data_IF_812075577016
#
_entry.id   IF_812075577016
#
_cell.length_a   1.000
_cell.length_b   1.000
_cell.length_c   1.000
_cell.angle_alpha   90.00
_cell.angle_beta   90.00
_cell.angle_gamma   90.00
#
_symmetry.space_group_name_H-M   'P 1'
#
loop_
_entity.id
_entity.type
_entity.pdbx_description
1 polymer ?
#
# COMPACT_ATOMS: atom_id res chain seq x y z
N UNK A 1 -20.29 35.94 -35.68
CA UNK A 1 -20.78 37.77 -34.65
C UNK A 1 -21.89 37.30 -33.43
N UNK A 2 -20.57 37.43 -32.24
CA UNK A 2 -21.00 38.40 -31.25
C UNK A 2 -21.68 37.19 -30.48
N UNK A 3 -21.56 36.72 -28.98
CA UNK A 3 -20.47 37.53 -28.38
C UNK A 3 -20.08 36.57 -27.20
N UNK A 4 -19.11 36.59 -26.74
CA UNK A 4 -18.71 35.80 -24.93
C UNK A 4 -19.08 36.80 -23.63
N UNK A 5 -18.95 36.72 -22.95
CA UNK A 5 -18.72 37.32 -21.90
C UNK A 5 -17.61 36.31 -20.96
N UNK A 6 -16.17 37.22 -20.61
CA UNK A 6 -15.49 36.64 -20.23
C UNK A 6 -15.46 37.76 -18.54
N UNK A 7 -15.20 36.71 -17.55
CA UNK A 7 -14.20 38.10 -16.52
C UNK A 7 -15.39 38.85 -15.38
N UNK A 8 -14.73 39.30 -13.96
CA UNK A 8 -13.42 39.41 -14.12
C UNK A 8 -12.90 38.76 -12.45
N UNK A 9 -11.46 38.31 -12.46
CA UNK A 9 -10.39 38.19 -11.45
C UNK A 9 -10.44 39.94 -10.01
N UNK A 10 -10.21 39.79 -9.69
CA UNK A 10 -10.20 40.84 -8.56
C UNK A 10 -8.63 41.18 -7.81
N UNK A 11 -7.85 41.65 -8.39
CA UNK A 11 -6.33 42.15 -7.05
C UNK A 11 -6.75 43.18 -6.62
N UNK A 12 -5.55 43.10 -5.70
CA UNK A 12 -5.60 44.36 -4.57
C UNK A 12 -4.47 43.94 -3.50
N UNK A 13 -3.34 44.90 -3.52
CA UNK A 13 -2.35 45.86 -2.79
C UNK A 13 -1.51 45.17 -1.67
N UNK A 14 -0.42 45.54 -1.65
CA UNK A 14 0.74 44.85 -0.97
C UNK A 14 1.21 46.10 0.05
N UNK A 15 1.77 45.37 1.00
CA UNK A 15 2.96 45.75 2.04
C UNK A 15 2.66 46.80 3.55
N UNK A 16 3.43 47.12 4.20
CA UNK A 16 4.87 46.49 4.27
C UNK A 16 5.64 45.95 5.16
N UNK A 17 6.81 45.31 5.20
CA UNK A 17 8.14 45.19 6.10
C UNK A 17 8.38 44.74 7.75
N UNK A 18 9.15 43.67 7.89
CA UNK A 18 9.54 44.10 9.06
C UNK A 18 10.34 42.57 9.82
N UNK A 19 11.06 41.27 9.52
CA UNK A 19 11.98 40.85 10.16
C UNK A 19 13.25 40.02 9.90
N UNK A 20 14.41 40.37 10.13
CA UNK A 20 15.07 39.62 9.43
C UNK A 20 15.42 38.48 10.41
N UNK A 21 15.80 37.33 10.38
CA UNK A 21 17.39 36.06 10.98
C UNK A 21 16.28 34.72 11.20
N UNK A 22 16.46 33.40 10.65
CA UNK A 22 18.51 33.19 9.98
C UNK A 22 17.97 32.14 9.56
N UNK A 23 18.32 31.91 8.30
CA UNK A 23 19.27 31.11 7.40
C UNK A 23 20.05 29.74 8.73
N UNK A 24 19.50 28.59 8.44
CA UNK A 24 20.27 27.55 9.38
C UNK A 24 20.11 26.20 8.98
N UNK A 25 21.09 25.09 8.09
CA UNK A 25 20.97 24.20 7.44
C UNK A 25 20.38 22.76 8.82
N UNK A 26 19.03 23.11 9.16
CA UNK A 26 18.85 21.55 9.89
C UNK A 26 17.59 21.50 10.03
N UNK A 27 16.72 21.56 9.39
CA UNK A 27 15.18 20.98 9.55
C UNK A 27 14.83 19.46 9.00
N UNK A 28 15.85 19.12 7.53
CA UNK A 28 15.57 17.87 7.36
C UNK A 28 16.03 16.33 8.63
N UNK A 29 16.71 16.78 9.54
CA UNK A 29 16.81 15.22 10.86
C UNK A 29 15.79 15.29 11.76
N UNK A 30 14.93 16.49 11.76
CA UNK A 30 14.02 16.48 12.69
C UNK A 30 13.14 15.66 12.58
N UNK A 31 12.87 14.34 11.99
CA UNK A 31 11.47 13.54 11.58
C UNK A 31 11.98 11.71 11.82
N UNK A 32 11.79 11.27 12.88
CA UNK A 32 11.95 9.94 13.24
C UNK A 32 11.23 9.26 11.51
N UNK A 33 11.68 7.86 11.73
CA UNK A 33 11.41 6.94 10.71
C UNK A 33 9.75 6.89 10.69
N UNK A 34 9.07 7.23 9.54
CA UNK A 34 7.67 7.36 9.40
C UNK A 34 7.21 6.18 10.09
N UNK A 35 7.37 5.17 9.76
CA UNK A 35 7.02 3.83 10.17
C UNK A 35 6.72 3.67 11.87
N UNK A 36 7.63 4.33 12.28
CA UNK A 36 7.58 4.40 13.75
C UNK A 36 6.14 5.24 14.18
N UNK A 37 5.27 5.79 13.39
CA UNK A 37 3.83 6.49 13.35
C UNK A 37 2.66 6.07 13.49
N UNK A 38 2.74 4.63 12.64
CA UNK A 38 1.96 3.90 12.47
C UNK A 38 0.92 3.80 13.19
N UNK A 39 1.56 3.64 15.19
CA UNK A 39 0.61 3.59 15.76
C UNK A 39 -0.98 4.67 16.19
N UNK A 40 0.01 5.71 15.24
CA UNK A 40 -1.20 6.78 15.22
C UNK A 40 -1.72 6.90 14.25
N UNK A 41 -1.62 6.22 13.08
CA UNK A 41 -2.62 6.79 11.98
C UNK A 41 -3.21 5.64 11.10
N UNK A 42 -2.84 4.51 11.92
CA UNK A 42 -3.71 3.10 11.10
C UNK A 42 -4.20 2.11 12.24
N UNK A 43 -5.09 2.14 12.04
CA UNK A 43 -6.12 0.99 12.96
C UNK A 43 -5.75 -0.63 12.98
N UNK A 44 -6.13 -1.61 13.98
CA UNK A 44 -5.33 -2.40 14.18
C UNK A 44 -5.68 -3.64 12.61
N UNK A 45 -6.81 -3.20 12.31
CA UNK A 45 -7.49 -4.18 11.17
C UNK A 45 -6.61 -3.79 9.93
N UNK A 46 -5.86 -2.60 10.03
CA UNK A 46 -5.36 -2.05 8.32
C UNK A 46 -3.73 -2.79 8.10
N UNK A 47 -3.31 -3.16 9.25
CA UNK A 47 -1.86 -3.37 9.64
C UNK A 47 -1.90 -5.36 9.59
N UNK A 48 -0.62 -5.93 8.97
CA UNK A 48 -0.75 -7.26 8.88
C UNK A 48 0.46 -7.87 10.00
N UNK A 49 0.47 -8.94 10.01
CA UNK A 49 1.44 -9.44 11.11
C UNK A 49 2.92 -9.17 10.03
N UNK A 50 3.27 -8.76 8.99
CA UNK A 50 4.52 -8.93 8.38
C UNK A 50 4.65 -7.61 8.58
N UNK A 51 4.17 -6.30 9.08
CA UNK A 51 4.81 -5.14 9.39
C UNK A 51 4.64 -5.17 10.72
N UNK A 52 5.09 -6.07 11.33
CA UNK A 52 5.86 -6.44 12.71
C UNK A 52 7.06 -6.27 12.71
N UNK A 53 7.77 -7.02 11.54
CA UNK A 53 9.09 -7.46 10.97
C UNK A 53 9.92 -6.31 10.58
N UNK A 54 9.30 -5.27 9.55
CA UNK A 54 9.54 -4.10 9.28
C UNK A 54 9.83 -3.40 9.99
N UNK A 55 8.77 -3.14 11.17
CA UNK A 55 8.94 -2.18 12.63
C UNK A 55 9.78 -2.47 13.63
N UNK A 56 10.69 -3.94 13.43
CA UNK A 56 10.99 -4.20 14.28
C UNK A 56 12.74 -4.40 13.88
N UNK A 57 13.41 -4.60 12.76
CA UNK A 57 13.98 -4.01 11.85
C UNK A 57 14.62 -2.80 12.14
N UNK A 58 13.50 -2.12 12.03
CA UNK A 58 14.03 -0.30 11.95
C UNK A 58 14.22 0.00 13.30
N UNK A 59 13.46 -0.82 14.56
CA UNK A 59 13.47 -0.26 16.19
C UNK A 59 14.76 -0.74 16.52
N UNK A 60 15.55 -1.74 15.87
CA UNK A 60 17.18 -2.42 16.22
C UNK A 60 18.18 -1.03 15.69
N UNK A 61 17.66 -0.55 14.95
CA UNK A 61 18.46 0.33 14.29
C UNK A 61 18.61 1.70 15.01
N UNK A 62 17.59 1.94 15.70
CA UNK A 62 17.45 2.83 16.67
C UNK A 62 18.08 2.55 18.13
N UNK A 63 19.00 3.84 18.76
CA UNK A 63 19.42 3.75 20.12
C UNK A 63 18.36 3.40 21.03
N UNK A 64 17.89 2.89 22.09
CA UNK A 64 17.26 3.01 23.41
C UNK A 64 16.90 3.98 23.61
N UNK A 65 15.68 3.41 24.08
CA UNK A 65 14.69 4.83 24.70
C UNK A 65 15.18 5.21 25.97
N UNK A 66 15.57 6.25 26.29
CA UNK A 66 15.93 6.32 27.81
C UNK A 66 17.31 5.96 28.04
N UNK A 67 17.82 5.01 27.20
CA UNK A 67 19.22 4.34 27.34
C UNK A 67 18.38 3.31 28.38
N UNK A 68 17.30 2.51 28.24
CA UNK A 68 16.42 1.77 28.79
C UNK A 68 17.28 0.01 28.49
N UNK A 69 17.91 -0.70 29.50
CA UNK A 69 18.71 -1.94 29.57
C UNK A 69 17.79 -2.88 28.97
N UNK A 70 16.33 -3.07 29.44
CA UNK A 70 15.61 -4.04 28.88
C UNK A 70 15.08 -3.68 27.19
N UNK A 71 15.84 -3.02 26.67
CA UNK A 71 15.38 -2.56 24.80
C UNK A 71 15.41 -3.92 23.98
N UNK A 72 16.84 -4.24 24.11
CA UNK A 72 16.91 -4.96 23.78
C UNK A 72 16.00 -6.26 23.62
N UNK A 73 15.21 -7.11 25.00
CA UNK A 73 14.79 -7.64 25.34
C UNK A 73 13.52 -7.57 25.08
N UNK A 74 12.53 -6.34 24.87
CA UNK A 74 11.74 -5.58 24.62
C UNK A 74 11.27 -6.00 22.93
N UNK A 75 12.34 -5.91 22.13
CA UNK A 75 12.62 -6.17 20.57
C UNK A 75 12.43 -7.86 20.18
N UNK A 76 13.08 -8.35 21.02
CA UNK A 76 12.86 -10.02 20.94
C UNK A 76 11.77 -10.54 21.27
N UNK A 77 10.73 -9.86 22.23
CA UNK A 77 9.35 -10.83 22.79
C UNK A 77 9.40 -10.44 23.91
N UNK A 78 9.99 -9.88 24.98
CA UNK A 78 9.73 -10.17 26.39
C UNK A 78 8.88 -9.42 26.32
N UNK A 79 7.51 -9.90 26.61
CA UNK A 79 6.95 -9.03 27.08
C UNK A 79 6.71 -7.70 28.27
N UNK A 80 7.53 -8.48 29.56
CA UNK A 80 7.89 -7.89 31.10
C UNK A 80 8.44 -6.80 30.57
N UNK A 81 9.68 -7.20 29.46
CA UNK A 81 10.72 -5.88 28.91
C UNK A 81 9.85 -4.76 28.47
N UNK A 82 9.24 -5.24 27.51
CA UNK A 82 8.39 -4.32 26.61
C UNK A 82 7.81 -3.22 27.71
N UNK A 83 6.56 -4.01 29.00
CA UNK A 83 6.04 -3.08 29.36
C UNK A 83 6.29 -2.17 30.64
N UNK A 84 8.03 -2.96 30.81
CA UNK A 84 8.72 -1.86 31.62
C UNK A 84 8.77 -0.35 31.26
N UNK A 85 10.05 -0.98 29.89
CA UNK A 85 9.83 0.40 28.65
C UNK A 85 8.98 1.18 28.99
N UNK A 86 7.96 0.80 28.16
CA UNK A 86 6.64 1.25 28.07
C UNK A 86 5.86 2.02 28.79
N UNK A 87 5.95 1.85 29.86
CA UNK A 87 5.00 2.69 31.68
C UNK A 87 6.32 3.89 31.37
N UNK A 88 7.65 3.43 31.68
CA UNK A 88 8.96 4.27 31.82
C UNK A 88 8.66 5.15 31.04
N UNK A 89 8.54 5.24 29.73
CA UNK A 89 8.89 6.22 28.53
C UNK A 89 7.32 7.25 28.40
N UNK A 90 6.20 6.55 28.42
CA UNK A 90 4.98 6.83 27.99
C UNK A 90 5.05 8.24 29.46
N UNK A 91 5.15 7.26 30.43
CA UNK A 91 5.02 8.71 31.93
C UNK A 91 6.28 9.84 31.66
N UNK A 92 7.46 9.29 31.47
CA UNK A 92 8.63 10.05 31.74
C UNK A 92 8.82 10.73 30.25
N UNK A 93 8.65 10.73 29.44
CA UNK A 93 8.56 11.63 28.22
C UNK A 93 7.38 12.35 27.52
N UNK A 94 6.39 11.28 28.20
CA UNK A 94 4.86 11.99 27.42
C UNK A 94 4.58 11.04 26.16
N UNK A 95 3.23 11.44 25.91
CA UNK A 95 2.68 10.56 24.32
C UNK A 95 2.93 11.02 23.05
N UNK A 96 3.34 12.37 23.31
CA UNK A 96 4.21 13.55 22.10
C UNK A 96 5.74 13.04 21.96
N UNK A 97 6.35 12.44 22.64
CA UNK A 97 7.63 12.51 22.28
C UNK A 97 8.22 11.19 21.43
N UNK A 98 9.15 11.28 20.41
CA UNK A 98 9.69 10.92 19.34
C UNK A 98 10.10 9.36 20.18
N UNK A 99 10.67 9.52 21.72
CA UNK A 99 10.62 8.42 22.50
C UNK A 99 9.53 7.26 22.40
N UNK A 100 8.47 7.72 22.44
CA UNK A 100 7.07 6.97 22.52
C UNK A 100 6.72 6.65 21.28
N UNK A 101 7.24 7.26 20.03
CA UNK A 101 7.30 6.61 18.80
C UNK A 101 8.16 4.82 18.75
N UNK A 102 9.03 5.18 19.26
CA UNK A 102 9.49 3.97 19.21
C UNK A 102 8.98 2.98 20.22
N UNK A 103 8.96 3.28 21.11
CA UNK A 103 7.57 2.31 22.15
C UNK A 103 6.94 1.62 21.38
N UNK A 104 5.59 2.91 21.23
CA UNK A 104 4.48 2.33 20.91
C UNK A 104 4.75 1.69 19.32
N UNK A 105 5.70 1.59 19.18
CA UNK A 105 6.12 1.11 17.59
C UNK A 105 6.18 -0.32 18.12
N UNK A 106 7.29 -1.04 19.35
CA UNK A 106 7.23 -2.13 19.35
C UNK A 106 5.93 -2.74 20.21
N UNK A 107 5.38 -1.51 21.05
CA UNK A 107 4.06 -2.56 21.23
C UNK A 107 3.11 -2.53 20.09
N UNK A 108 3.10 -1.69 19.24
CA UNK A 108 2.54 -2.82 17.91
C UNK A 108 2.99 -3.89 17.25
N UNK A 109 4.49 -4.02 16.84
CA UNK A 109 5.31 -4.98 16.52
C UNK A 109 4.68 -6.24 17.18
N UNK A 110 4.71 -6.48 18.50
CA UNK A 110 4.60 -7.07 19.51
C UNK A 110 3.04 -7.49 19.72
N UNK A 111 2.45 -6.46 19.63
CA UNK A 111 0.10 -7.03 19.26
C UNK A 111 0.12 -7.85 17.97
N UNK A 112 0.69 -7.44 16.88
CA UNK A 112 0.47 -7.92 15.73
C UNK A 112 1.33 -9.47 15.43
N UNK A 113 2.55 -9.78 16.50
CA UNK A 113 2.78 -11.17 16.28
C UNK A 113 2.16 -11.66 18.04
N UNK A 114 0.76 -11.15 18.32
CA UNK A 114 -0.18 -12.10 19.07
C UNK A 114 0.00 -11.43 20.70
N UNK A 115 0.70 -10.60 21.19
CA UNK A 115 1.22 -10.09 22.55
C UNK A 115 -0.10 -9.55 22.88
N UNK A 116 -1.04 -9.94 23.72
CA UNK A 116 -2.18 -8.75 23.81
C UNK A 116 -2.25 -7.55 24.64
N UNK A 117 -0.73 -7.82 25.77
CA UNK A 117 -0.65 -6.95 26.85
C UNK A 117 -0.11 -5.52 26.10
N UNK A 118 0.60 -5.85 24.74
CA UNK A 118 0.99 -4.88 24.01
C UNK A 118 0.11 -4.37 23.49
N UNK A 119 -0.93 -4.88 22.40
CA UNK A 119 -2.06 -4.29 22.42
C UNK A 119 -2.71 -3.18 23.07
N UNK A 120 -3.24 -3.60 24.31
CA UNK A 120 -3.61 -2.59 25.90
C UNK A 120 -3.13 -1.55 26.15
N UNK A 121 -1.40 -1.59 25.76
CA UNK A 121 -0.92 -0.81 25.98
C UNK A 121 -0.72 0.30 24.92
N UNK A 122 -0.77 -0.45 23.82
CA UNK A 122 -0.64 0.48 22.68
C UNK A 122 -2.17 1.65 22.55
N UNK A 123 -3.52 0.73 23.42
CA UNK A 123 -4.54 1.81 23.29
C UNK A 123 -4.36 2.99 24.75
N UNK A 124 -3.75 2.29 25.22
CA UNK A 124 -3.71 3.58 26.56
C UNK A 124 -2.66 4.78 26.46
N UNK A 125 -1.21 4.42 25.09
CA UNK A 125 -1.07 5.36 24.49
C UNK A 125 -1.60 6.36 23.97
N UNK A 126 -2.33 5.46 22.79
CA UNK A 126 -3.53 6.43 22.34
C UNK A 126 -4.15 7.00 23.00
N UNK A 127 -4.63 6.61 23.88
CA UNK A 127 -5.51 7.63 24.95
C UNK A 127 -5.08 8.97 25.14
N UNK A 128 -3.72 8.38 25.96
CA UNK A 128 -3.16 9.62 26.45
C UNK A 128 -2.94 10.43 25.24
N UNK A 129 -2.41 10.16 24.08
CA UNK A 129 -2.28 11.25 22.62
C UNK A 129 -3.33 11.76 22.47
N UNK A 130 -4.49 11.49 22.52
CA UNK A 130 -5.99 12.23 22.28
C UNK A 130 -6.20 13.16 23.29
N UNK A 131 -5.99 12.57 24.49
CA UNK A 131 -5.74 13.89 25.67
C UNK A 131 -5.19 14.69 25.27
N UNK A 132 -4.12 14.87 25.07
CA UNK A 132 -3.01 16.02 24.72
C UNK A 132 -3.54 16.89 23.67
N UNK A 133 -4.40 15.96 22.67
CA UNK A 133 -4.69 16.56 21.16
C UNK A 133 -6.26 16.50 21.06
N UNK A 134 -7.00 17.34 21.95
CA UNK A 134 -8.48 17.38 21.59
C UNK A 134 -8.97 17.52 19.87
N UNK A 135 -8.02 18.08 18.86
CA UNK A 135 -8.39 18.17 17.61
C UNK A 135 -8.12 17.17 16.52
N UNK A 136 -7.44 15.82 17.00
CA UNK A 136 -7.68 14.41 16.55
C UNK A 136 -8.05 13.43 17.25
N UNK A 137 -9.50 13.59 16.61
CA UNK A 137 -10.54 12.76 17.49
C UNK A 137 -10.20 11.14 16.72
N UNK A 138 -9.70 11.42 15.78
CA UNK A 138 -8.89 9.85 15.24
C UNK A 138 -8.22 8.86 15.99
N UNK A 139 -7.37 9.41 17.30
CA UNK A 139 -6.48 9.01 17.92
C UNK A 139 -7.40 8.14 19.24
N UNK A 140 -8.74 8.92 19.24
CA UNK A 140 -9.69 7.45 20.10
C UNK A 140 -10.08 6.35 19.49
N UNK A 141 -9.84 6.34 18.07
CA UNK A 141 -10.62 5.17 17.44
C UNK A 141 -9.89 4.22 17.04
N UNK A 142 -8.47 4.89 17.00
CA UNK A 142 -7.32 3.65 17.25
C UNK A 142 -7.24 3.47 17.99
N UNK A 143 -7.09 4.13 19.33
CA UNK A 143 -6.66 3.13 20.42
C UNK A 143 -8.43 1.89 20.70
N UNK A 144 -9.79 2.53 20.57
CA UNK A 144 -10.30 1.54 20.72
C UNK A 144 -10.41 0.21 19.69
N UNK A 145 -9.37 0.69 18.37
CA UNK A 145 -9.28 -0.73 17.49
C UNK A 145 -8.33 -1.85 18.23
N UNK A 146 -7.90 -0.92 19.11
CA UNK A 146 -6.69 -2.03 19.40
C UNK A 146 -7.13 -2.89 21.39
N UNK A 147 -8.15 -1.68 21.70
CA UNK A 147 -8.78 -2.21 22.33
C UNK A 147 -9.95 -3.68 22.22
N UNK A 148 -10.50 -3.62 21.66
CA UNK A 148 -11.21 -4.71 20.44
C UNK A 148 -10.46 -5.53 19.82
N UNK A 149 -9.03 -5.43 19.50
CA UNK A 149 -8.35 -6.18 19.15
C UNK A 149 -7.95 -7.58 19.73
N UNK A 150 -7.75 -8.61 18.77
CA UNK A 150 -7.56 -10.08 19.28
C UNK A 150 -6.70 -10.74 18.74
N UNK A 151 -5.58 -11.22 19.05
CA UNK A 151 -4.68 -12.39 18.44
C UNK A 151 -5.22 -12.46 17.22
N UNK A 152 -5.06 -12.75 16.02
CA UNK A 152 -5.03 -13.76 15.24
C UNK A 152 -4.85 -15.37 15.72
N UNK A 153 -6.31 -16.55 15.27
CA UNK A 153 -6.06 -17.80 15.62
C UNK A 153 -4.39 -18.12 15.00
N UNK A 154 -3.35 -18.34 16.13
CA UNK A 154 -1.94 -19.11 16.17
C UNK A 154 -2.15 -20.36 15.28
N UNK A 155 -1.07 -20.34 14.41
CA UNK A 155 -0.45 -21.58 13.62
C UNK A 155 0.44 -22.30 15.00
N UNK A 156 -0.90 -23.33 15.55
CA UNK A 156 0.32 -24.30 16.56
C UNK A 156 0.47 -24.76 15.48
N UNK A 157 1.78 -25.31 15.49
CA UNK A 157 2.33 -26.39 15.26
C UNK A 157 1.80 -27.78 15.76
N UNK A 158 1.59 -28.69 15.15
CA UNK A 158 0.95 -30.48 15.63
C UNK A 158 1.97 -30.46 16.16
N UNK A 159 1.71 -30.94 17.32
CA UNK A 159 2.69 -31.90 18.37
C UNK A 159 2.13 -32.49 19.56
N UNK A 160 1.98 -33.84 19.20
CA UNK A 160 1.49 -35.02 20.24
C UNK A 160 0.58 -35.46 21.22
N UNK A 161 -0.20 -35.69 21.38
CA UNK A 161 -0.66 -37.18 20.54
C UNK A 161 -1.84 -37.79 20.72
N UNK A 162 -2.59 -38.27 20.05
CA UNK A 162 -3.47 -39.79 20.55
C UNK A 162 -3.58 -40.67 19.19
N UNK A 163 -3.45 -41.60 19.45
CA UNK A 163 -2.90 -42.30 18.51
C UNK A 163 -4.27 -43.28 17.24
N UNK A 164 -4.12 -44.08 16.71
CA UNK A 164 -4.32 -45.03 15.80
C UNK A 164 -3.59 -45.33 14.17
N UNK A 165 -3.46 -46.19 13.88
CA UNK A 165 -2.40 -46.88 12.82
C UNK A 165 -2.65 -46.45 11.39
N UNK A 166 -1.19 -45.95 11.03
CA UNK A 166 -0.85 -46.41 9.40
C UNK A 166 -1.16 -47.20 8.97
N UNK A 167 -2.03 -47.38 7.82
CA UNK A 167 -1.83 -48.27 6.70
C UNK A 167 -0.79 -47.79 5.34
N UNK A 168 0.22 -48.85 5.16
CA UNK A 168 0.80 -48.66 4.47
C UNK A 168 0.39 -49.16 2.83
N UNK A 169 0.83 -47.96 1.95
CA UNK A 169 0.66 -48.22 0.31
C UNK A 169 2.28 -48.27 -0.12
N UNK A 170 2.45 -49.12 -1.23
CA UNK A 170 3.27 -49.77 -1.91
C UNK A 170 4.44 -48.33 -2.49
N UNK A 171 5.47 -49.29 -2.46
CA UNK A 171 6.70 -48.36 -3.18
C UNK A 171 6.18 -48.64 -5.07
N UNK A 172 6.63 -47.61 -6.17
CA UNK A 172 5.91 -48.32 -7.35
C UNK A 172 7.51 -47.16 -8.25
N UNK A 173 8.29 -48.15 -8.42
CA UNK A 173 8.96 -47.94 -9.72
C UNK A 173 9.11 -46.63 -10.61
N UNK A 174 10.34 -46.47 -11.00
CA UNK A 174 10.97 -44.87 -11.26
C UNK A 174 10.20 -45.35 -12.86
N UNK A 175 10.04 -44.06 -13.51
CA UNK A 175 9.83 -43.77 -15.17
C UNK A 175 10.98 -42.47 -15.62
N UNK A 176 11.56 -43.05 -16.37
CA UNK A 176 13.11 -42.25 -17.38
C UNK A 176 12.12 -41.86 -18.35
N UNK A 177 11.81 -40.18 -18.33
CA UNK A 177 11.68 -39.35 -19.28
C UNK A 177 11.38 -38.14 -19.25
N UNK A 178 12.56 -37.47 -18.47
CA UNK A 178 13.21 -36.31 -18.17
C UNK A 178 13.36 -35.68 -19.83
N UNK A 179 12.52 -35.30 -20.92
CA UNK A 179 12.68 -34.05 -22.10
C UNK A 179 14.56 -33.06 -21.73
N UNK A 180 15.01 -32.62 -22.70
CA UNK A 180 16.24 -31.85 -22.29
C UNK A 180 15.98 -31.00 -22.27
N UNK A 181 16.39 -29.93 -21.23
CA UNK A 181 16.19 -28.37 -20.84
C UNK A 181 16.04 -27.45 -21.78
N UNK A 182 14.68 -27.56 -22.66
CA UNK A 182 14.92 -25.94 -23.31
C UNK A 182 14.80 -24.86 -22.65
N UNK A 183 15.55 -24.16 -23.17
CA UNK A 183 15.32 -22.13 -22.69
C UNK A 183 13.82 -22.51 -21.68
N UNK A 184 14.00 -22.08 -20.57
CA UNK A 184 12.56 -21.59 -19.44
C UNK A 184 12.53 -20.17 -20.42
N UNK A 185 11.16 -20.17 -20.95
CA UNK A 185 10.18 -19.23 -21.61
C UNK A 185 10.33 -18.62 -20.85
N UNK A 186 10.23 -17.13 -20.64
CA UNK A 186 10.06 -16.15 -19.93
C UNK A 186 8.06 -16.45 -19.80
N UNK A 187 7.67 -15.42 -18.60
CA UNK A 187 6.27 -15.34 -17.99
C UNK A 187 5.43 -14.21 -19.19
N UNK A 188 4.56 -14.92 -19.82
CA UNK A 188 3.80 -14.03 -20.09
C UNK A 188 2.62 -13.13 -19.80
N UNK A 189 2.60 -11.85 -19.81
CA UNK A 189 1.79 -11.10 -19.18
C UNK A 189 1.04 -10.42 -19.67
N UNK A 190 -0.41 -10.17 -19.59
CA UNK A 190 -1.40 -9.47 -20.37
C UNK A 190 -1.90 -8.53 -19.42
N UNK A 191 -1.51 -7.30 -19.87
CA UNK A 191 -1.65 -6.48 -19.32
C UNK A 191 -2.79 -5.24 -19.69
N UNK A 192 -3.31 -4.94 -18.28
CA UNK A 192 -4.52 -3.62 -18.23
C UNK A 192 -4.69 -2.82 -17.32
N UNK A 193 -5.40 -1.95 -17.30
CA UNK A 193 -5.37 -0.85 -16.27
C UNK A 193 -6.80 -0.11 -16.61
N UNK A 194 -7.66 0.21 -15.88
CA UNK A 194 -8.77 1.59 -15.75
C UNK A 194 -9.56 1.36 -17.37
N UNK A 195 -9.91 0.09 -16.93
CA UNK A 195 -11.15 -0.16 -18.21
C UNK A 195 -12.52 0.54 -18.16
N UNK A 196 -12.93 0.82 -16.75
CA UNK A 196 -13.70 1.41 -16.18
C UNK A 196 -14.84 1.70 -16.84
N UNK A 197 -15.01 0.31 -16.94
CA UNK A 197 -16.26 -0.62 -17.20
C UNK A 197 -17.86 0.40 -17.33
N UNK A 198 -18.07 1.10 -16.17
CA UNK A 198 -19.28 1.80 -15.68
C UNK A 198 -19.36 2.92 -16.01
N UNK A 199 -18.39 3.80 -16.95
CA UNK A 199 -18.46 4.97 -17.52
C UNK A 199 -18.31 4.84 -19.23
N UNK A 200 -19.74 5.36 -19.76
CA UNK A 200 -19.58 4.97 -20.98
C UNK A 200 -20.26 4.01 -21.54
N UNK A 201 -19.73 3.21 -22.72
CA UNK A 201 -20.04 1.69 -23.39
C UNK A 201 -18.49 0.99 -22.45
N UNK A 202 -20.01 0.09 -21.66
CA UNK A 202 -18.87 -0.94 -21.16
C UNK A 202 -18.19 -1.64 -21.98
N UNK A 203 -16.37 -1.76 -21.93
CA UNK A 203 -15.41 -2.43 -22.40
C UNK A 203 -15.73 -3.63 -21.96
N UNK A 204 -15.04 -4.51 -22.79
CA UNK A 204 -15.04 -6.40 -22.64
C UNK A 204 -14.32 -6.18 -23.27
N UNK A 205 -12.68 -7.26 -23.64
CA UNK A 205 -12.05 -7.79 -25.03
C UNK A 205 -12.93 -7.69 -25.47
N UNK A 206 -12.49 -8.19 -26.90
CA UNK A 206 -12.92 -8.99 -28.04
C UNK A 206 -12.56 -10.38 -28.66
N UNK A 207 -10.93 -10.09 -28.00
CA UNK A 207 -10.45 -11.71 -27.58
C UNK A 207 -9.55 -12.01 -26.58
N UNK A 208 -9.47 -12.85 -26.29
CA UNK A 208 -8.45 -12.75 -25.04
C UNK A 208 -6.95 -13.40 -25.35
N UNK A 209 -6.13 -12.89 -25.44
CA UNK A 209 -4.82 -12.78 -25.77
C UNK A 209 -3.91 -14.29 -25.50
N UNK A 210 -3.11 -14.97 -26.10
CA UNK A 210 -2.80 -16.05 -25.46
C UNK A 210 -1.24 -15.50 -24.62
N UNK A 211 -1.40 -15.81 -23.45
CA UNK A 211 -0.74 -15.54 -21.91
C UNK A 211 -0.79 -16.18 -20.70
N UNK A 212 0.37 -16.09 -20.13
CA UNK A 212 0.15 -16.80 -18.70
C UNK A 212 -0.60 -16.35 -17.78
N UNK A 213 -0.61 -15.08 -17.33
CA UNK A 213 -0.97 -14.57 -16.76
C UNK A 213 -1.95 -13.13 -16.78
N UNK A 214 -2.91 -12.97 -16.65
CA UNK A 214 -3.51 -11.40 -16.78
C UNK A 214 -2.97 -10.53 -15.59
N UNK A 215 -2.26 -9.62 -15.63
CA UNK A 215 -2.26 -8.66 -14.63
C UNK A 215 -2.87 -7.10 -14.75
N UNK A 216 -3.83 -6.85 -13.79
CA UNK A 216 -4.70 -5.75 -13.72
C UNK A 216 -4.70 -4.86 -12.82
N UNK A 217 -4.02 -3.59 -13.23
CA UNK A 217 -3.91 -2.26 -12.14
C UNK A 217 -4.90 -1.55 -11.82
N UNK A 218 -5.39 -1.82 -11.14
CA UNK A 218 -7.05 -1.01 -10.76
C UNK A 218 -7.87 -0.57 -11.52
N UNK A 219 -8.82 0.03 -11.50
CA UNK A 219 -10.26 0.58 -12.37
C UNK A 219 -10.80 -0.03 -13.51
N UNK A 220 -11.18 -1.51 -12.59
CA UNK A 220 -11.61 -1.81 -13.73
C UNK A 220 -13.26 -1.20 -13.93
N UNK A 221 -14.38 -0.99 -12.28
CA UNK A 221 -15.27 -0.11 -12.41
C UNK A 221 -15.37 0.13 -11.02
N UNK A 222 -16.13 0.91 -10.92
CA UNK A 222 -16.51 1.25 -9.46
C UNK A 222 -17.26 -0.18 -8.89
N UNK A 223 -16.70 -0.24 -7.64
CA UNK A 223 -17.27 -1.31 -6.49
C UNK A 223 -16.27 -2.66 -6.34
N UNK A 224 -14.97 -2.78 -5.52
CA UNK A 224 -14.36 -3.72 -5.67
C UNK A 224 -14.93 -5.19 -5.73
N UNK A 225 -15.81 -5.41 -5.51
CA UNK A 225 -16.54 -6.94 -5.40
C UNK A 225 -16.91 -6.99 -6.80
N UNK A 226 -17.19 -5.97 -7.02
CA UNK A 226 -17.79 -6.06 -8.65
C UNK A 226 -16.62 -6.09 -9.94
N UNK A 227 -15.68 -5.56 -9.48
CA UNK A 227 -14.79 -5.62 -10.36
C UNK A 227 -13.96 -7.36 -10.50
N UNK A 228 -13.87 -7.68 -9.52
CA UNK A 228 -13.57 -8.98 -8.99
C UNK A 228 -14.23 -9.73 -9.87
N UNK A 229 -15.44 -9.81 -9.59
CA UNK A 229 -16.22 -10.47 -10.34
C UNK A 229 -16.38 -10.59 -11.74
N UNK A 230 -16.47 -9.77 -12.11
CA UNK A 230 -15.97 -9.31 -13.54
C UNK A 230 -14.94 -10.61 -13.92
N UNK A 231 -13.41 -9.77 -13.66
CA UNK A 231 -12.49 -10.73 -14.05
C UNK A 231 -12.49 -12.27 -13.64
N UNK A 232 -13.18 -12.74 -12.42
CA UNK A 232 -13.28 -13.93 -12.24
C UNK A 232 -14.16 -14.26 -13.23
N UNK A 233 -15.48 -14.16 -14.34
CA UNK A 233 -16.03 -14.50 -14.74
C UNK A 233 -15.69 -14.53 -16.43
N UNK A 234 -14.60 -13.38 -16.19
CA UNK A 234 -14.50 -12.74 -18.20
C UNK A 234 -12.77 -13.45 -18.42
N UNK A 235 -11.65 -12.92 -17.30
CA UNK A 235 -10.27 -13.57 -17.71
C UNK A 235 -10.01 -15.12 -16.91
N UNK A 236 -10.52 -15.09 -15.91
CA UNK A 236 -9.86 -16.02 -14.89
C UNK A 236 -10.12 -17.43 -15.46
N UNK A 237 -10.81 -18.22 -16.38
CA UNK A 237 -11.34 -18.83 -17.17
C UNK A 237 -10.24 -19.24 -18.26
N UNK A 238 -9.65 -17.97 -18.30
CA UNK A 238 -8.40 -18.83 -19.78
C UNK A 238 -6.87 -18.59 -19.11
N UNK A 239 -6.63 -17.95 -18.00
CA UNK A 239 -5.59 -18.16 -17.12
C UNK A 239 -5.43 -17.05 -15.83
N UNK A 240 -4.47 -17.00 -14.67
CA UNK A 240 -5.08 -16.69 -13.47
C UNK A 240 -4.88 -15.13 -13.46
N UNK A 241 -5.03 -14.55 -12.74
CA UNK A 241 -5.87 -12.92 -12.62
C UNK A 241 -5.11 -12.72 -11.66
N UNK A 242 -4.15 -11.89 -11.52
CA UNK A 242 -3.61 -11.03 -10.72
C UNK A 242 -4.27 -9.30 -10.74
N UNK A 243 -4.77 -8.79 -9.86
CA UNK A 243 -5.31 -7.54 -9.83
C UNK A 243 -4.83 -6.67 -8.63
N UNK A 244 -5.01 -5.54 -8.50
CA UNK A 244 -5.32 -4.69 -7.76
C UNK A 244 -6.25 -3.67 -7.77
N UNK A 245 -6.55 -3.22 -6.57
CA UNK A 245 -7.67 -1.66 -6.45
C UNK A 245 -7.05 -0.64 -6.94
N UNK A 246 -7.89 -0.03 -7.81
CA UNK A 246 -7.66 1.53 -8.19
C UNK A 246 -8.63 2.25 -7.03
N UNK A 247 -9.04 3.49 -7.40
CA UNK A 247 -9.65 4.25 -6.52
C UNK A 247 -10.90 4.17 -6.89
N UNK A 248 -11.35 3.68 -8.15
CA UNK A 248 -13.28 4.17 -8.10
C UNK A 248 -13.67 2.53 -7.92
N UNK A 249 -12.97 1.10 -7.18
CA UNK A 249 -13.04 0.13 -6.70
C UNK A 249 -13.85 0.22 -5.17
N UNK A 250 -13.62 1.73 -5.06
CA UNK A 250 -13.90 2.55 -3.64
C UNK A 250 -14.67 2.99 -3.68
N UNK A 251 -15.34 3.95 -5.00
CA UNK A 251 -15.97 5.05 -4.94
C UNK A 251 -17.76 4.04 -4.67
N UNK A 252 -18.03 5.40 -3.62
CA UNK A 252 -19.71 5.20 -3.18
C UNK A 252 -19.57 3.73 -2.15
N UNK A 253 -18.37 3.77 -1.07
CA UNK A 253 -17.96 2.25 -0.35
C UNK A 253 -17.19 3.21 0.55
N UNK A 254 -17.22 1.82 1.77
CA UNK A 254 -16.49 2.08 2.81
C UNK A 254 -14.93 1.52 2.60
N UNK A 255 -14.11 2.16 2.28
CA UNK A 255 -12.68 1.47 2.35
C UNK A 255 -12.38 0.01 2.88
N UNK A 256 -12.38 0.20 4.51
CA UNK A 256 -12.42 -0.84 5.42
C UNK A 256 -13.07 -1.96 4.51
N UNK A 257 -14.59 -2.06 4.83
CA UNK A 257 -15.53 -2.93 4.54
C UNK A 257 -15.76 -3.56 3.32
N UNK A 258 -15.13 -2.49 2.27
CA UNK A 258 -14.85 -2.80 0.76
C UNK A 258 -13.78 -3.53 0.89
N UNK A 259 -12.78 -3.47 0.74
CA UNK A 259 -11.40 -4.33 1.16
C UNK A 259 -11.66 -5.34 1.40
N UNK A 260 -12.61 -5.31 2.79
CA UNK A 260 -12.57 -6.84 3.78
C UNK A 260 -13.29 -7.94 2.58
N UNK A 261 -14.27 -7.66 2.11
CA UNK A 261 -15.42 -7.99 1.16
C UNK A 261 -14.99 -8.78 -0.32
N UNK A 262 -14.14 -7.61 -1.00
CA UNK A 262 -13.69 -8.02 -2.48
C UNK A 262 -12.49 -9.00 -2.16
N UNK A 263 -11.55 -8.83 -0.99
CA UNK A 263 -10.81 -10.01 -0.80
C UNK A 263 -11.42 -10.89 -0.42
N UNK A 264 -12.54 -11.58 0.33
CA UNK A 264 -13.72 -12.99 0.77
C UNK A 264 -14.11 -13.15 -0.70
N UNK A 265 -14.58 -12.39 -1.71
CA UNK A 265 -15.27 -12.75 -3.41
C UNK A 265 -13.60 -13.28 -4.21
N UNK A 266 -12.36 -12.38 -4.00
CA UNK A 266 -11.70 -12.91 -4.72
C UNK A 266 -11.11 -14.02 -4.73
N UNK A 267 -10.98 -14.31 -3.01
CA UNK A 267 -10.48 -15.70 -2.34
C UNK A 267 -11.39 -16.70 -3.38
N UNK A 268 -13.05 -16.90 -2.63
CA UNK A 268 -13.49 -17.75 -3.34
C UNK A 268 -13.70 -17.74 -4.85
N UNK A 269 -13.62 -16.92 -5.65
CA UNK A 269 -13.58 -16.67 -7.13
C UNK A 269 -11.88 -17.55 -8.20
N UNK A 270 -10.83 -17.15 -6.75
CA UNK A 270 -9.64 -17.67 -7.28
C UNK A 270 -9.16 -16.43 -8.10
N UNK A 271 -9.49 -15.18 -7.77
CA UNK A 271 -8.81 -14.11 -8.33
C UNK A 271 -7.90 -12.98 -7.28
N UNK A 272 -6.36 -13.17 -7.70
CA UNK A 272 -5.41 -13.02 -6.82
C UNK A 272 -5.79 -11.31 -6.84
N UNK A 273 -6.56 -11.08 -5.73
CA UNK A 273 -6.70 -9.73 -5.43
C UNK A 273 -5.39 -9.14 -4.53
N UNK A 274 -4.54 -8.31 -5.10
CA UNK A 274 -3.34 -7.76 -4.37
C UNK A 274 -3.16 -6.52 -3.52
N UNK A 275 -3.40 -6.43 -2.06
CA UNK A 275 -3.32 -4.83 -1.55
C UNK A 275 -2.83 -5.32 -0.03
N UNK A 276 -1.11 -5.00 -0.54
CA UNK A 276 -0.11 -5.18 0.72
C UNK A 276 0.37 -6.64 0.85
N UNK A 277 -0.02 -7.37 -0.45
CA UNK A 277 0.47 -8.75 -0.63
C UNK A 277 1.07 -9.71 -1.92
N UNK A 278 1.63 -10.65 -1.90
CA UNK A 278 2.30 -11.50 -3.04
C UNK A 278 1.75 -12.60 -3.02
N UNK A 279 1.69 -12.53 -4.08
CA UNK A 279 1.27 -14.55 -4.96
C UNK A 279 2.26 -14.65 -5.90
N UNK A 280 2.85 -15.92 -6.20
CA UNK A 280 4.55 -16.53 -6.86
C UNK A 280 3.65 -17.69 -7.84
N UNK A 281 3.52 -16.70 -9.31
CA UNK A 281 3.37 -17.44 -10.57
C UNK A 281 4.37 -17.99 -11.03
N UNK A 282 4.42 -19.40 -11.31
CA UNK A 282 5.25 -19.60 -12.62
C UNK A 282 7.12 -19.24 -11.96
N UNK A 283 7.05 -19.46 -10.74
CA UNK A 283 8.54 -19.15 -10.02
C UNK A 283 8.58 -17.66 -9.76
N UNK A 284 7.64 -16.67 -10.62
CA UNK A 284 8.12 -15.30 -10.51
C UNK A 284 6.56 -14.46 -9.52
N UNK A 285 7.50 -13.84 -8.16
CA UNK A 285 6.58 -13.16 -6.80
C UNK A 285 6.17 -11.82 -7.96
N UNK A 286 4.41 -12.13 -7.45
CA UNK A 286 3.63 -10.23 -8.23
C UNK A 286 3.66 -9.86 -6.62
N UNK A 287 3.33 -8.58 -6.54
CA UNK A 287 3.73 -7.70 -5.30
C UNK A 287 2.20 -6.45 -5.58
N UNK A 288 2.00 -6.51 -4.93
CA UNK A 288 0.93 -5.48 -4.97
C UNK A 288 -0.29 -4.62 -4.21
N UNK A 289 -0.28 -3.13 -4.38
CA UNK A 289 -1.36 -2.77 -3.22
C UNK A 289 -2.21 -1.30 -4.70
N UNK A 290 -3.24 -0.99 -4.03
CA UNK A 290 -3.47 -0.19 -4.62
C UNK A 290 -2.52 1.58 -4.45
N UNK A 291 -1.22 1.61 -3.77
CA UNK A 291 -0.56 1.93 -3.09
C UNK A 291 -0.82 3.56 -2.74
N UNK A 292 -2.24 4.35 -3.73
CA UNK A 292 -2.26 5.80 -3.23
C UNK A 292 -0.99 6.48 -3.51
N UNK A 293 -0.54 7.67 -2.96
CA UNK A 293 0.22 8.62 -2.96
C UNK A 293 1.08 9.09 -1.86
N UNK A 294 2.13 9.10 -1.37
CA UNK A 294 2.78 10.04 -0.47
C UNK A 294 2.52 11.53 -0.70
N UNK A 295 2.23 11.96 -1.95
CA UNK A 295 1.82 13.45 -2.23
C UNK A 295 2.98 14.87 -2.10
N UNK A 296 4.24 13.83 -2.37
CA UNK A 296 5.69 14.46 -1.94
C UNK A 296 5.98 14.27 -3.77
N UNK A 297 5.17 14.02 -4.95
CA UNK A 297 5.73 14.49 -6.14
C UNK A 297 6.60 15.77 -6.50
N UNK A 298 5.98 16.74 -6.23
CA UNK A 298 6.68 17.87 -6.52
C UNK A 298 7.58 18.16 -5.01
N UNK A 299 7.53 17.59 -4.23
CA UNK A 299 8.70 17.95 -3.18
C UNK A 299 8.21 17.61 -1.87
N UNK A 300 8.90 16.94 -0.83
CA UNK A 300 8.05 16.96 0.86
C UNK A 300 7.65 18.34 1.52
N UNK A 301 8.18 19.47 1.12
CA UNK A 301 7.78 20.59 1.44
C UNK A 301 6.88 21.41 1.10
N UNK A 302 6.24 20.75 -0.28
CA UNK A 302 4.72 20.81 -0.97
C UNK A 302 3.78 20.18 -0.67
N UNK A 303 4.17 18.82 0.37
CA UNK A 303 3.09 18.36 0.29
C UNK A 303 1.92 18.56 1.22
N UNK A 304 1.63 19.15 2.08
CA UNK A 304 0.50 19.44 2.61
C UNK A 304 -0.08 21.13 1.49
N UNK A 305 0.22 21.41 0.68
CA UNK A 305 -0.61 22.34 -0.24
C UNK A 305 -1.20 21.30 -1.26
N UNK A 306 -0.21 20.15 -1.66
CA UNK A 306 -0.59 19.12 -2.85
C UNK A 306 -1.81 18.46 -1.52
N UNK A 307 -1.58 17.93 -0.82
CA UNK A 307 -3.02 17.21 0.07
C UNK A 307 -4.08 18.51 0.38
N UNK A 308 -3.49 19.54 0.50
CA UNK A 308 -5.23 20.17 0.19
C UNK A 308 -5.72 20.52 -0.89
N UNK A 309 -5.04 20.67 -1.91
CA UNK A 309 -6.12 20.59 -3.13
C UNK A 309 -6.26 19.26 -3.93
N UNK A 310 -5.31 18.32 -3.38
CA UNK A 310 -6.38 17.36 -3.39
C UNK A 310 -7.29 16.90 -2.47
N UNK A 311 -7.60 17.28 -1.49
CA UNK A 311 -8.94 17.45 -0.63
C UNK A 311 -10.40 17.89 -1.52
N UNK A 312 -9.74 19.33 -2.12
CA UNK A 312 -10.76 19.68 -2.68
C UNK A 312 -11.09 19.09 -4.01
N UNK A 313 -10.05 18.52 -4.78
CA UNK A 313 -9.97 18.41 -6.49
C UNK A 313 -10.62 16.46 -6.39
N UNK A 314 -9.88 16.17 -5.25
CA UNK A 314 -10.06 14.37 -6.10
C UNK A 314 -11.48 14.05 -5.85
N UNK A 315 -12.10 13.28 -6.49
CA UNK A 315 -13.74 12.48 -6.38
C UNK A 315 -12.90 11.42 -5.41
N UNK A 316 -12.07 11.14 -4.84
CA UNK A 316 -11.36 10.15 -3.81
C UNK A 316 -12.41 10.35 -2.17
N UNK A 317 -11.97 11.65 -1.98
CA UNK A 317 -11.80 12.11 -0.69
C UNK A 317 -13.18 12.64 -0.86
N UNK A 318 -14.26 12.54 -2.10
CA UNK A 318 -15.56 13.16 -2.28
C UNK A 318 -16.98 11.80 -1.48
N UNK A 319 -16.25 10.65 -2.67
CA UNK A 319 -17.09 10.10 -2.71
C UNK A 319 -16.87 8.14 -1.92
N UNK A 320 -15.44 8.43 -1.20
CA UNK A 320 -15.10 7.23 -0.36
C UNK A 320 -15.43 7.80 1.31
N UNK A 321 -15.80 6.58 1.83
CA UNK A 321 -15.68 6.46 3.24
C UNK A 321 -14.49 5.44 3.74
N UNK A 322 -13.54 6.01 4.74
CA UNK A 322 -12.76 5.30 5.42
C UNK A 322 -13.30 4.11 6.32
N UNK A 323 -14.52 4.58 6.97
CA UNK A 323 -15.68 4.16 7.83
C UNK A 323 -16.50 4.35 8.24
N UNK A 324 -17.96 2.99 8.42
CA UNK A 324 -18.60 3.94 8.68
C UNK A 324 -19.14 3.83 10.56
N UNK A 325 -18.50 3.06 11.18
CA UNK A 325 -18.83 2.33 12.55
C UNK A 325 -17.18 2.48 13.37
N UNK A 326 -17.17 2.56 14.64
CA UNK A 326 -18.24 3.10 15.38
C UNK A 326 -18.52 4.10 14.78
N UNK A 327 -17.96 5.31 13.92
CA UNK A 327 -18.16 6.58 13.78
C UNK A 327 -17.95 6.58 12.07
N UNK A 328 -18.84 7.33 11.28
CA UNK A 328 -18.03 7.99 9.93
C UNK A 328 -17.43 8.31 10.36
N UNK A 329 -16.50 8.43 8.95
CA UNK A 329 -14.93 8.62 8.86
C UNK A 329 -14.76 8.97 7.04
N UNK A 330 -14.52 9.88 6.76
CA UNK A 330 -14.31 10.59 5.49
C UNK A 330 -12.91 10.29 5.39
N UNK A 331 -12.52 9.14 4.00
CA UNK A 331 -11.62 9.07 3.15
C UNK A 331 -10.44 10.12 2.55
N UNK A 332 -10.08 11.01 3.71
CA UNK A 332 -8.83 11.91 3.12
C UNK A 332 -7.69 12.03 2.99
N UNK A 333 -7.06 13.15 2.22
CA UNK A 333 -5.69 13.12 2.00
C UNK A 333 -4.82 12.41 3.13
N UNK A 334 -4.87 12.51 4.49
CA UNK A 334 -4.52 12.05 5.42
C UNK A 334 -4.39 10.41 5.70
N UNK A 335 -5.54 9.89 5.36
CA UNK A 335 -5.77 8.38 5.36
C UNK A 335 -5.08 7.57 4.27
N UNK A 336 -5.22 8.71 3.19
CA UNK A 336 -4.61 8.07 1.82
C UNK A 336 -2.92 7.88 2.17
N UNK A 337 -2.32 8.30 2.55
CA UNK A 337 -1.09 8.73 3.02
C UNK A 337 -0.44 7.92 3.77
N UNK A 338 -1.32 7.71 5.04
CA UNK A 338 -1.26 6.68 5.23
C UNK A 338 -1.22 5.00 5.31
N UNK A 339 -2.10 4.94 4.27
CA UNK A 339 -2.09 3.98 3.40
C UNK A 339 -1.02 3.51 2.47
N UNK A 340 -0.58 4.67 1.85
CA UNK A 340 0.60 4.72 1.11
C UNK A 340 1.71 3.85 1.94
N UNK A 341 1.82 4.59 3.03
CA UNK A 341 3.38 4.76 4.10
C UNK A 341 3.08 2.83 4.04
N UNK A 342 2.25 2.14 4.73
CA UNK A 342 1.89 0.79 5.03
C UNK A 342 2.36 0.43 3.77
N UNK A 343 1.77 0.20 2.43
CA UNK A 343 2.00 -0.10 0.83
C UNK A 343 3.67 -0.10 0.23
N UNK A 344 3.91 1.03 0.80
CA UNK A 344 5.33 1.04 0.94
C UNK A 344 6.27 0.43 1.61
N UNK A 345 5.92 0.50 3.10
CA UNK A 345 7.07 -0.25 3.46
C UNK A 345 6.91 -1.82 3.42
N UNK A 346 5.28 -2.30 2.91
CA UNK A 346 5.05 -3.43 2.55
C UNK A 346 6.46 -3.78 1.43
N UNK A 347 6.25 -3.38 0.16
CA UNK A 347 6.66 -3.11 -0.95
C UNK A 347 8.25 -3.17 -0.97
N UNK A 348 9.00 -2.46 0.38
CA UNK A 348 10.27 -2.24 0.79
C UNK A 348 10.65 -3.95 1.45
N UNK A 349 9.65 -4.26 2.37
CA UNK A 349 9.99 -5.86 2.77
C UNK A 349 10.21 -7.07 1.57
N UNK A 350 9.12 -6.57 1.04
CA UNK A 350 8.46 -7.68 -0.58
C UNK A 350 9.88 -7.94 -1.27
N UNK A 351 10.96 -6.71 -1.72
CA UNK A 351 11.30 -6.48 -2.57
C UNK A 351 13.03 -6.71 -1.91
N UNK A 352 13.04 -6.89 -0.44
CA UNK A 352 14.06 -7.14 0.08
C UNK A 352 14.87 -8.46 0.28
N UNK A 353 15.71 -8.81 -1.09
CA UNK A 353 16.79 -10.14 -1.70
C UNK A 353 18.07 -9.81 -0.23
N UNK A 354 18.36 -11.11 0.02
CA UNK A 354 19.65 -11.02 0.12
C UNK A 354 20.57 -10.83 -0.59
N UNK A 355 21.69 -9.81 0.32
CA UNK A 355 22.82 -9.04 -1.27
C UNK A 355 23.60 -9.90 -1.76
N UNK A 356 24.08 -11.64 -1.90
CA UNK A 356 24.43 -12.75 -2.37
C UNK A 356 23.41 -13.55 -3.24
N UNK A 357 21.66 -13.29 -3.12
CA UNK A 357 21.12 -14.32 -3.75
C UNK A 357 21.15 -13.57 -5.26
N UNK A 358 20.91 -14.76 -6.00
CA UNK A 358 20.57 -14.24 -7.70
C UNK A 358 19.45 -13.51 -7.65
N UNK A 359 19.35 -12.33 -8.67
CA UNK A 359 18.27 -11.78 -8.62
C UNK A 359 16.95 -12.51 -9.26
N UNK A 360 16.26 -12.81 -9.11
CA UNK A 360 14.99 -13.25 -9.45
C UNK A 360 13.90 -12.23 -9.86
N UNK A 361 13.13 -12.67 -11.12
CA UNK A 361 12.42 -11.48 -11.83
C UNK A 361 11.24 -11.93 -10.82
N UNK A 362 10.91 -10.52 -10.77
CA UNK A 362 9.64 -9.61 -9.53
C UNK A 362 8.94 -8.70 -10.26
N UNK A 363 7.54 -9.06 -10.01
CA UNK A 363 6.55 -8.32 -10.83
C UNK A 363 5.97 -7.54 -9.71
N UNK A 364 5.95 -5.98 -9.85
CA UNK A 364 5.04 -4.92 -9.30
C UNK A 364 3.62 -4.53 -9.29
N UNK A 365 2.63 -4.59 -9.38
CA UNK A 365 1.49 -4.17 -9.52
C UNK A 365 0.76 -3.27 -8.82
N UNK A 366 0.91 -1.78 -9.01
CA UNK A 366 0.29 -0.78 -8.31
C UNK A 366 -0.75 -0.18 -9.45
N UNK A 367 -1.69 0.53 -8.65
CA UNK A 367 -2.74 1.67 -9.04
C UNK A 367 -2.11 2.80 -9.60
N UNK A 368 -2.01 3.47 -8.64
CA UNK A 368 -1.21 5.20 -8.61
C UNK A 368 0.11 4.97 -9.60
N UNK A 369 1.02 5.71 -9.96
CA UNK A 369 2.01 5.79 -10.23
C UNK A 369 3.14 5.96 -9.14
N UNK A 370 4.54 5.16 -9.43
CA UNK A 370 5.70 5.62 -8.91
C UNK A 370 6.27 6.75 -9.08
N UNK A 371 6.43 7.58 -10.13
CA UNK A 371 7.18 8.73 -10.79
C UNK A 371 6.25 9.32 -11.41
N UNK A 372 7.00 10.41 -11.03
CA UNK A 372 6.53 11.38 -12.24
C UNK A 372 6.69 11.87 -13.71
N UNK A 373 7.52 10.84 -13.86
CA UNK A 373 7.66 10.17 -15.62
C UNK A 373 6.28 9.67 -16.09
N UNK A 374 5.66 9.28 -15.51
CA UNK A 374 4.07 8.43 -15.64
C UNK A 374 3.38 9.78 -16.14
N UNK A 375 3.41 10.94 -15.42
CA UNK A 375 2.26 12.50 -15.59
C UNK A 375 2.96 12.49 -17.22
N UNK A 376 1.37 12.57 -17.87
CA UNK A 376 1.64 13.07 -19.46
C UNK A 376 1.94 13.99 -19.53
N UNK A 377 2.79 14.31 -20.91
CA UNK A 377 3.58 15.77 -21.35
C UNK A 377 2.63 16.84 -21.00
N UNK A 378 1.13 16.88 -21.10
CA UNK A 378 -0.20 17.78 -21.01
C UNK A 378 -0.11 18.14 -19.35
N UNK A 379 0.70 17.55 -18.54
CA UNK A 379 -0.66 17.50 -17.39
C UNK A 379 0.76 17.63 -16.24
N UNK A 380 1.75 18.20 -16.87
CA UNK A 380 3.09 18.73 -15.81
C UNK A 380 3.17 19.90 -15.59
N UNK A 381 3.52 19.88 -14.49
CA UNK A 381 3.56 21.24 -13.42
C UNK A 381 1.77 21.38 -12.87
N UNK A 382 0.78 20.39 -13.12
CA UNK A 382 -0.70 20.72 -12.22
C UNK A 382 -0.55 20.41 -11.07
N UNK A 383 -0.97 21.29 -10.12
CA UNK A 383 -1.30 21.06 -8.45
C UNK A 383 -1.61 19.45 -7.97
N UNK A 384 -2.39 18.67 -8.98
CA UNK A 384 -3.04 17.82 -8.31
C UNK A 384 -2.15 16.55 -8.55
N UNK A 385 -0.98 16.41 -9.41
CA UNK A 385 -0.52 15.32 -9.57
C UNK A 385 0.19 14.38 -8.93
N UNK A 386 0.85 14.89 -7.46
CA UNK A 386 1.06 14.51 -6.45
C UNK A 386 -0.40 13.50 -6.01
N UNK A 387 -1.49 13.65 -6.53
CA UNK A 387 -2.51 12.65 -5.79
C UNK A 387 -2.44 11.86 -6.99
N UNK A 388 -1.88 11.12 -8.07
CA UNK A 388 -1.87 10.58 -8.83
C UNK A 388 -0.65 9.91 -9.24
N UNK A 389 0.94 10.56 -8.66
CA UNK A 389 1.81 9.95 -8.56
C UNK A 389 2.83 10.55 -7.47
N UNK A 390 3.22 9.01 -7.01
CA UNK A 390 4.63 9.78 -5.85
C UNK A 390 5.95 9.56 -6.43
N UNK A 391 7.01 10.42 -5.65
CA UNK A 391 8.77 10.19 -6.13
C UNK A 391 9.17 9.24 -5.40
N UNK A 392 8.68 7.76 -6.06
CA UNK A 392 9.37 6.56 -5.74
C UNK A 392 10.42 6.43 -6.68
N UNK A 393 11.47 7.43 -7.86
CA UNK A 393 12.45 6.72 -8.28
C UNK A 393 13.57 5.83 -7.86
N UNK A 394 13.99 6.64 -7.02
CA UNK A 394 15.42 6.14 -5.99
C UNK A 394 14.95 4.78 -5.48
N UNK A 395 13.63 4.37 -4.81
CA UNK A 395 13.21 3.53 -4.72
C UNK A 395 13.11 2.32 -5.25
N UNK A 396 12.65 2.53 -6.53
CA UNK A 396 12.23 1.84 -7.87
C UNK A 396 13.54 0.93 -8.33
N UNK A 397 14.66 1.88 -8.32
CA UNK A 397 16.20 1.58 -8.58
C UNK A 397 16.05 0.61 -7.74
N UNK A 398 16.45 0.90 -6.74
CA UNK A 398 17.23 0.26 -5.60
C UNK A 398 16.67 -1.12 -5.19
N UNK A 399 15.48 -1.58 -5.03
CA UNK A 399 15.06 -2.41 -5.20
C UNK A 399 14.62 -3.38 -6.54
N UNK A 400 14.92 -2.55 -7.32
CA UNK A 400 15.24 -3.04 -8.93
C UNK A 400 14.17 -3.57 -9.65
N UNK A 401 13.51 -4.22 -9.38
CA UNK A 401 11.89 -5.25 -9.32
C UNK A 401 12.03 -5.89 -11.47
N UNK A 402 11.67 -6.27 -12.03
CA UNK A 402 11.79 -6.40 -13.21
C UNK A 402 10.80 -5.92 -14.17
N UNK A 403 9.54 -5.92 -14.06
CA UNK A 403 8.65 -5.19 -14.03
C UNK A 403 7.58 -4.43 -13.00
N UNK A 404 7.34 -3.11 -13.18
CA UNK A 404 6.62 -2.42 -12.15
C UNK A 404 5.43 -2.01 -13.35
N UNK A 405 4.09 -2.79 -12.85
CA UNK A 405 3.03 -2.43 -13.88
C UNK A 405 1.75 -1.11 -12.99
N UNK A 406 1.45 -0.09 -13.20
CA UNK A 406 0.99 0.71 -12.64
C UNK A 406 -0.72 1.05 -14.02
N UNK A 407 -1.31 2.07 -13.29
CA UNK A 407 -2.78 2.66 -13.98
C UNK A 407 -2.87 3.99 -13.42
N UNK A 408 -4.19 4.70 -13.43
CA UNK A 408 -4.87 5.81 -12.70
C UNK A 408 -4.17 7.07 -13.71
N UNK A 409 -3.59 7.16 -14.62
CA UNK A 409 -2.84 8.29 -15.19
C UNK A 409 -3.24 8.69 -16.59
N UNK A 410 -4.34 7.14 -16.74
CA UNK A 410 -4.93 7.40 -18.13
C UNK A 410 -4.05 7.92 -19.50
N UNK A 411 -2.59 7.57 -19.35
CA UNK A 411 -1.54 7.67 -20.49
C UNK A 411 -0.78 6.62 -20.34
N UNK A 412 -0.83 5.95 -21.45
CA UNK A 412 -0.14 4.48 -21.67
C UNK A 412 1.32 5.01 -21.98
N UNK A 413 2.28 4.40 -20.45
CA UNK A 413 3.37 4.62 -20.53
C UNK A 413 4.59 3.54 -20.41
N UNK A 414 5.66 3.32 -21.16
CA UNK A 414 6.78 2.29 -21.25
C UNK A 414 8.07 3.42 -21.11
N UNK A 415 8.74 2.63 -19.96
CA UNK A 415 10.26 3.06 -19.57
C UNK A 415 10.48 2.48 -18.46
N UNK A 416 11.88 3.14 -18.34
CA UNK A 416 12.89 2.45 -17.45
C UNK A 416 13.33 3.01 -15.80
N UNK A 417 13.66 2.93 -14.72
CA UNK A 417 13.83 3.16 -13.76
C UNK A 417 15.24 2.96 -13.41
N UNK A 418 16.32 2.21 -13.18
CA UNK A 418 17.32 1.65 -13.62
C UNK A 418 17.12 0.40 -14.58
N UNK A 419 16.97 -0.68 -13.59
CA UNK A 419 16.78 -2.10 -14.31
C UNK A 419 15.36 -2.32 -14.45
N UNK A 420 14.58 -2.24 -13.58
CA UNK A 420 13.11 -1.89 -13.38
C UNK A 420 12.67 -0.91 -14.82
N UNK A 421 11.65 -1.86 -15.81
CA UNK A 421 10.71 -1.79 -16.52
C UNK A 421 9.43 -0.86 -16.08
N UNK A 422 8.88 0.42 -15.91
CA UNK A 422 7.58 0.89 -15.61
C UNK A 422 6.76 0.61 -16.61
N UNK A 423 5.61 0.14 -16.82
CA UNK A 423 4.19 -0.23 -17.41
C UNK A 423 2.97 0.13 -17.16
N UNK A 424 2.20 1.27 -17.95
CA UNK A 424 1.25 1.56 -17.68
C UNK A 424 0.23 1.44 -18.89
N UNK A 425 -1.09 0.61 -19.25
CA UNK A 425 -2.01 0.42 -20.48
C UNK A 425 -3.17 0.35 -19.83
N UNK A 426 -3.48 1.76 -19.61
CA UNK A 426 -5.12 2.16 -19.53
C UNK A 426 -5.72 2.17 -20.12
N UNK A 427 -6.93 1.88 -20.62
CA UNK A 427 -7.87 2.42 -21.58
C UNK A 427 -8.77 3.83 -21.15
N UNK A 428 -8.42 3.87 -19.59
CA UNK A 428 -9.07 5.57 -19.77
C UNK A 428 -10.75 5.21 -19.78
N UNK A 429 -11.21 6.80 -19.71
CA UNK A 429 -12.71 7.15 -20.23
C UNK A 429 -12.95 6.96 -21.85
N UNK A 430 -13.93 6.09 -22.28
CA UNK A 430 -14.84 6.03 -23.40
C UNK A 430 -13.11 5.78 -24.51
N UNK A 431 -12.89 7.02 -25.52
CA UNK A 431 -12.14 6.97 -26.05
C UNK A 431 -10.92 7.81 -25.97
N UNK A 432 -10.36 8.00 -24.27
CA UNK A 432 -9.58 9.13 -24.22
C UNK A 432 -8.26 8.54 -24.26
N UNK A 433 -7.79 7.64 -24.21
CA UNK A 433 -6.31 6.95 -24.42
C UNK A 433 -6.57 6.14 -25.72
N UNK A 434 -6.10 6.71 -27.07
CA UNK A 434 -6.37 5.67 -28.43
C UNK A 434 -4.58 4.58 -28.04
N UNK A 435 -3.90 5.08 -27.66
CA UNK A 435 -3.09 4.14 -27.18
C UNK A 435 -2.94 3.10 -26.19
N UNK A 436 -4.09 3.02 -25.90
CA UNK A 436 -4.45 1.53 -25.31
C UNK A 436 -4.54 0.51 -25.86
N UNK A 437 -3.57 -0.88 -25.96
CA UNK A 437 -3.56 -1.74 -26.65
C UNK A 437 -4.36 -3.21 -25.99
N UNK A 438 -5.26 -3.09 -26.20
CA UNK A 438 -6.09 -4.54 -25.28
C UNK A 438 -5.24 -6.03 -25.47
N UNK A 439 -4.75 -5.88 -26.19
CA UNK A 439 -3.88 -7.34 -26.54
C UNK A 439 -2.38 -6.94 -25.81
N UNK A 440 -1.92 -6.14 -25.33
CA UNK A 440 -0.91 -6.02 -24.92
C UNK A 440 -0.11 -7.23 -24.00
N UNK A 441 0.59 -8.07 -24.43
CA UNK A 441 1.54 -9.09 -23.69
C UNK A 441 2.85 -8.72 -23.63
N UNK A 442 3.17 -8.51 -22.69
CA UNK A 442 4.86 -8.57 -22.45
C UNK A 442 5.31 -9.97 -21.43
N UNK A 443 6.87 -10.32 -21.63
CA UNK A 443 7.65 -11.40 -21.25
C UNK A 443 8.73 -10.76 -20.39
N UNK A 444 8.68 -11.45 -18.89
CA UNK A 444 9.23 -11.28 -17.91
C UNK A 444 10.24 -11.87 -17.53
#
# INVERSE_FOLDING_TARGET
>A
MTESPTCPAGQGHAAPAGARRATGPDVRARQGPAILRLWRVVPATGLRPATAEALLATLRTCAPPTRHRSWGEALDGDAAALTRVAVTVLRVCGPESRLTDLVASALLAQALRGEPAAAALLAHALRRLGERRPGEPHLARLAASWDAWAPPPGDRAPGAAAGAPARAAPEGRGDRSRPPAGKERGLRLWILSDLHRDVGLPWTPAEIPDADVAVVAGDVREGLVESVTWLAHVIRPHMPVVCVAGNHEFYRRTFVEELARGRAVAANLGVHLLEDDTVVIGGVPFSGCTLWTDYDLDGPDLRAASMEDARRGMNDHRLISFQTKPRWMRFRPEEALAVHRVSRAYLEGALAAPAAAPRRPHVVVTHHAPSARSVAPAFRGKPLNPAFASRLDAFVEQAGPTLWVHGHTHASMDYRLGETRVLCNPKGYGGENPAFDPALVVEV
#
